data_IF_987393068621
#
_entry.id   IF_987393068621
#
_cell.length_a   1.000
_cell.length_b   1.000
_cell.length_c   1.000
_cell.angle_alpha   90.00
_cell.angle_beta   90.00
_cell.angle_gamma   90.00
#
_symmetry.space_group_name_H-M   'P 1'
#
loop_
_entity.id
_entity.type
_entity.pdbx_description
1 polymer ?
#
# COMPACT_ATOMS: atom_id res chain seq x y z
N UNK A 1 11.12 -6.20 28.18
CA UNK A 1 11.01 -6.35 26.26
C UNK A 1 10.21 -7.33 26.27
N UNK A 2 8.87 -6.72 25.83
CA UNK A 2 7.55 -7.81 25.48
C UNK A 2 8.22 -8.89 24.03
N UNK A 3 8.07 -9.86 24.21
CA UNK A 3 7.97 -10.92 22.82
C UNK A 3 7.11 -10.78 22.01
N UNK A 4 8.06 -10.42 20.66
CA UNK A 4 7.29 -9.95 19.64
C UNK A 4 6.37 -11.42 18.82
N UNK A 5 5.24 -11.14 19.06
CA UNK A 5 4.17 -12.13 18.27
C UNK A 5 4.51 -12.70 17.01
N UNK A 6 3.98 -13.61 16.90
CA UNK A 6 4.24 -14.44 15.60
C UNK A 6 3.58 -13.63 14.27
N UNK A 7 2.86 -12.71 14.38
CA UNK A 7 2.19 -11.68 13.53
C UNK A 7 3.09 -10.38 13.15
N UNK A 8 4.24 -10.32 14.19
CA UNK A 8 4.74 -9.29 13.81
C UNK A 8 5.16 -9.13 12.26
N UNK A 9 5.16 -8.06 11.42
CA UNK A 9 5.85 -8.44 10.09
C UNK A 9 7.57 -8.67 10.53
N UNK A 10 7.83 -9.45 10.39
CA UNK A 10 9.83 -10.07 10.19
C UNK A 10 9.73 -8.90 8.99
N UNK A 11 11.06 -7.98 10.08
CA UNK A 11 11.65 -6.79 9.59
C UNK A 11 11.58 -6.72 8.21
N UNK A 12 11.04 -6.25 7.14
CA UNK A 12 11.12 -5.54 5.62
C UNK A 12 12.88 -5.38 5.86
N UNK A 13 13.67 -5.25 7.32
CA UNK A 13 15.38 -5.15 7.39
C UNK A 13 15.83 -6.27 7.44
N UNK A 14 15.62 -7.42 7.42
CA UNK A 14 16.33 -8.96 7.42
C UNK A 14 16.48 -9.26 5.92
N UNK A 15 17.67 -8.86 5.42
CA UNK A 15 18.05 -9.20 4.03
C UNK A 15 17.81 -10.89 3.93
N UNK A 16 17.77 -11.66 4.44
CA UNK A 16 17.71 -12.84 4.75
C UNK A 16 16.13 -13.78 5.07
N UNK A 17 15.18 -12.98 5.36
CA UNK A 17 13.89 -13.20 5.85
C UNK A 17 12.98 -12.89 4.37
N UNK A 18 12.98 -14.26 3.90
CA UNK A 18 11.61 -14.08 2.32
C UNK A 18 9.92 -13.95 3.29
N UNK A 19 9.72 -12.85 3.23
CA UNK A 19 8.50 -12.81 3.71
C UNK A 19 7.34 -13.01 2.54
N UNK A 20 7.01 -13.77 2.50
CA UNK A 20 5.77 -13.68 1.27
C UNK A 20 4.64 -13.03 0.84
N UNK A 21 4.10 -12.84 2.42
CA UNK A 21 3.43 -11.93 2.85
C UNK A 21 3.88 -10.09 2.10
N UNK A 22 4.95 -9.78 2.41
CA UNK A 22 5.23 -8.75 2.09
C UNK A 22 5.31 -8.74 0.40
N UNK A 23 6.54 -9.83 -0.19
CA UNK A 23 6.08 -10.08 -1.49
C UNK A 23 4.75 -9.82 -2.31
N UNK A 24 4.23 -10.63 -2.10
CA UNK A 24 2.32 -10.48 -2.35
C UNK A 24 1.45 -9.29 -2.10
N UNK A 25 2.00 -8.62 -1.34
CA UNK A 25 1.40 -6.93 -1.01
C UNK A 25 1.44 -6.35 -2.42
N UNK A 26 0.34 -5.88 -2.97
CA UNK A 26 0.36 -4.77 -3.75
C UNK A 26 0.76 -3.65 -3.34
N UNK A 27 1.60 -2.78 -4.18
CA UNK A 27 1.30 -1.31 -4.48
C UNK A 27 1.12 -0.72 -5.40
N UNK A 28 0.76 0.68 -5.39
CA UNK A 28 0.37 1.60 -6.62
C UNK A 28 1.13 2.58 -6.56
N UNK A 29 1.78 3.35 -7.58
CA UNK A 29 2.16 4.29 -7.52
C UNK A 29 1.50 5.64 -8.97
N UNK A 30 1.04 6.83 -8.63
CA UNK A 30 0.61 7.53 -9.31
C UNK A 30 2.35 8.76 -9.68
N UNK A 31 2.28 8.58 -10.67
CA UNK A 31 3.45 9.25 -11.54
C UNK A 31 2.95 10.61 -12.32
N UNK A 32 3.92 11.25 -12.54
CA UNK A 32 3.36 12.79 -13.46
C UNK A 32 2.43 12.48 -15.01
N UNK A 33 1.42 13.00 -14.89
CA UNK A 33 0.08 13.05 -15.62
C UNK A 33 -1.17 11.90 -15.05
N UNK A 34 -0.76 11.64 -14.26
CA UNK A 34 -1.59 10.80 -13.65
C UNK A 34 -1.85 9.30 -13.58
N UNK A 35 0.02 9.19 -14.23
CA UNK A 35 -0.23 7.71 -14.95
C UNK A 35 0.04 7.05 -13.43
N UNK A 36 -1.01 5.50 -13.64
CA UNK A 36 -1.11 4.75 -12.32
C UNK A 36 -0.78 3.33 -12.88
N UNK A 37 0.48 3.27 -12.08
CA UNK A 37 1.12 1.90 -12.40
C UNK A 37 0.86 0.96 -11.46
N UNK A 38 0.13 -0.09 -11.23
CA UNK A 38 -0.48 -0.85 -10.67
C UNK A 38 0.27 -2.12 -10.19
N UNK A 39 -0.11 -3.33 -9.54
CA UNK A 39 0.24 -5.01 -9.33
C UNK A 39 1.67 -4.49 -9.26
N UNK A 40 2.53 -3.52 -8.58
CA UNK A 40 3.63 -3.32 -7.74
C UNK A 40 4.06 -4.16 -6.89
N UNK A 41 4.68 -5.14 -6.78
CA UNK A 41 5.22 -5.38 -5.34
C UNK A 41 6.80 -5.75 -5.60
N UNK A 42 7.78 -6.08 -4.17
CA UNK A 42 8.97 -5.93 -3.67
C UNK A 42 9.17 -7.14 -3.01
N UNK A 43 10.58 -8.15 -3.11
CA UNK A 43 10.78 -8.84 -2.07
C UNK A 43 11.73 -8.20 -0.97
N UNK A 44 12.27 -7.70 -1.19
CA UNK A 44 12.76 -6.86 -0.11
C UNK A 44 12.89 -5.28 0.15
N UNK A 45 13.10 -4.68 1.10
CA UNK A 45 13.20 -3.66 1.31
C UNK A 45 13.91 -2.18 0.49
N UNK A 46 15.17 -3.14 -0.44
CA UNK A 46 16.24 -2.89 -1.12
C UNK A 46 15.58 -2.12 -2.61
N UNK A 47 14.81 -3.26 -2.75
CA UNK A 47 13.61 -3.08 -4.39
C UNK A 47 12.90 -2.06 -4.30
N UNK A 48 12.07 -2.09 -2.75
CA UNK A 48 11.20 -1.07 -2.59
C UNK A 48 11.96 0.55 -3.12
N UNK A 49 12.61 0.57 -1.97
CA UNK A 49 13.17 1.92 -2.10
C UNK A 49 14.32 1.98 -3.45
N UNK A 50 15.10 1.43 -3.91
CA UNK A 50 15.53 1.51 -5.37
C UNK A 50 13.85 1.99 -6.39
N UNK A 51 12.91 1.06 -6.03
CA UNK A 51 11.96 1.72 -7.33
C UNK A 51 11.21 3.12 -6.81
N UNK A 52 11.08 3.72 -5.51
CA UNK A 52 10.92 4.85 -4.83
C UNK A 52 11.57 5.25 -5.67
N UNK A 53 13.09 5.76 -5.46
CA UNK A 53 13.76 6.65 -5.46
C UNK A 53 13.36 6.58 -7.50
N UNK A 54 13.60 5.41 -7.80
CA UNK A 54 13.89 5.87 -9.41
C UNK A 54 12.97 6.12 -10.10
N UNK A 55 11.70 6.09 -9.50
CA UNK A 55 10.26 6.54 -9.93
C UNK A 55 9.78 8.11 -9.38
N UNK A 56 10.60 7.96 -7.99
CA UNK A 56 9.52 9.56 -7.67
C UNK A 56 8.11 9.64 -7.43
N UNK A 57 7.33 8.19 -7.40
CA UNK A 57 5.97 8.92 -7.07
C UNK A 57 5.32 9.59 -6.58
N UNK A 58 4.10 10.30 -7.09
CA UNK A 58 3.45 11.37 -6.30
C UNK A 58 2.44 10.99 -5.04
N UNK A 59 2.07 10.15 -5.29
CA UNK A 59 1.22 9.13 -4.60
C UNK A 59 1.73 7.48 -4.43
N UNK A 60 1.29 6.84 -3.46
CA UNK A 60 1.93 5.78 -2.63
C UNK A 60 0.82 4.91 -2.50
N UNK A 61 -0.43 4.16 -3.18
CA UNK A 61 -1.40 3.25 -2.45
C UNK A 61 -0.99 2.35 -1.82
N UNK A 62 -1.08 1.86 -1.29
CA UNK A 62 -1.08 0.32 -0.36
C UNK A 62 -2.41 -0.60 -0.79
N UNK A 63 -2.22 -1.83 -1.32
CA UNK A 63 -3.16 -3.05 -1.56
C UNK A 63 -3.69 -3.59 -0.91
N UNK A 64 -4.06 -4.83 -1.44
CA UNK A 64 -4.37 -6.39 -0.44
C UNK A 64 -2.66 -7.37 -0.55
N UNK A 65 -2.85 -8.01 0.29
CA UNK A 65 -2.07 -9.40 0.04
C UNK A 65 -3.17 -10.10 -0.98
N UNK A 66 -1.84 -10.83 -2.01
CA UNK A 66 -3.02 -12.06 -3.05
C UNK A 66 -2.45 -13.24 -2.27
N UNK A 67 -2.78 -13.78 -3.30
CA UNK A 67 -2.29 -15.64 -3.53
C UNK A 67 -1.15 -15.80 -3.80
N UNK A 68 -0.61 -14.89 -4.59
CA UNK A 68 0.20 -14.39 -5.84
C UNK A 68 1.29 -13.85 -5.94
N UNK A 69 2.77 -13.10 -6.32
CA UNK A 69 3.02 -11.97 -6.46
C UNK A 69 2.37 -11.03 -7.43
N UNK A 70 1.94 -9.83 -7.34
CA UNK A 70 0.92 -8.89 -8.40
C UNK A 70 1.64 -8.82 -9.55
N UNK A 71 2.81 -8.61 -9.71
CA UNK A 71 3.88 -8.90 -10.86
C UNK A 71 3.18 -9.93 -11.67
N UNK A 72 3.38 -11.11 -11.02
CA UNK A 72 3.09 -12.50 -11.84
C UNK A 72 2.06 -12.63 -12.22
N UNK A 73 0.85 -12.26 -11.99
CA UNK A 73 -0.43 -12.30 -12.47
C UNK A 73 -0.39 -12.54 -13.98
N UNK A 74 -1.07 -13.74 -14.33
CA UNK A 74 -1.13 -14.40 -15.51
C UNK A 74 -2.64 -14.65 -15.80
N UNK A 75 -3.30 -14.89 -16.93
CA UNK A 75 -5.33 -14.60 -17.11
C UNK A 75 -5.09 -16.02 -16.93
N UNK A 76 -4.36 -17.06 -16.64
CA UNK A 76 -4.59 -18.73 -16.78
C UNK A 76 -4.68 -18.73 -14.96
N UNK A 77 -4.27 -17.99 -14.22
CA UNK A 77 -4.00 -18.56 -12.69
C UNK A 77 -5.38 -17.46 -11.53
N UNK A 78 -6.30 -18.07 -11.02
CA UNK A 78 -6.79 -17.75 -10.30
C UNK A 78 -6.18 -16.47 -9.15
N UNK A 79 -6.32 -15.15 -9.80
CA UNK A 79 -5.42 -13.90 -8.69
C UNK A 79 -6.66 -13.38 -7.86
N UNK A 80 -6.68 -13.82 -6.57
CA UNK A 80 -7.54 -13.03 -5.68
C UNK A 80 -6.89 -12.60 -4.29
N UNK A 81 -7.41 -11.44 -3.56
CA UNK A 81 -6.90 -11.07 -2.86
C UNK A 81 -7.03 -11.54 -1.21
N UNK A 82 -6.63 -11.88 -0.22
CA UNK A 82 -6.07 -12.68 0.83
C UNK A 82 -6.61 -11.98 2.44
N UNK A 83 -5.86 -11.19 2.14
CA UNK A 83 -5.73 -10.38 3.34
C UNK A 83 -5.66 -8.73 2.83
N UNK A 84 -6.10 -7.54 3.66
CA UNK A 84 -5.56 -6.54 3.86
C UNK A 84 -6.20 -5.58 5.38
N UNK A 85 -5.46 -5.16 5.75
CA UNK A 85 -5.45 -4.08 6.55
C UNK A 85 -7.06 -3.38 6.74
N UNK A 86 -8.08 -3.70 7.68
CA UNK A 86 -9.00 -2.40 8.21
C UNK A 86 -8.43 -1.17 7.79
N UNK A 87 -9.71 -0.43 6.93
CA UNK A 87 -8.74 0.79 6.77
C UNK A 87 -10.42 1.38 7.26
N UNK A 88 -10.38 3.07 7.97
CA UNK A 88 -11.24 4.09 7.68
C UNK A 88 -10.64 4.95 7.28
N UNK A 89 -11.36 5.58 6.22
CA UNK A 89 -11.31 6.90 5.74
C UNK A 89 -12.34 8.16 6.22
N UNK A 90 -11.95 8.94 6.82
CA UNK A 90 -12.77 9.92 7.04
C UNK A 90 -12.43 11.13 6.83
N UNK A 91 -12.81 11.53 5.34
CA UNK A 91 -13.04 12.96 5.54
C UNK A 91 -13.74 14.39 5.51
N UNK A 92 -13.49 15.23 5.60
CA UNK A 92 -13.82 16.69 6.35
C UNK A 92 -15.30 16.98 5.52
N UNK A 93 -15.37 16.72 4.45
CA UNK A 93 -16.34 17.37 3.33
C UNK A 93 -17.54 17.04 3.86
N UNK A 94 -17.58 15.35 4.24
CA UNK A 94 -19.09 14.76 4.73
C UNK A 94 -19.33 15.10 5.26
N UNK A 95 -18.54 16.60 6.35
CA UNK A 95 -19.51 17.06 7.40
C UNK A 95 -19.70 18.71 6.63
N UNK A 96 -20.00 18.90 5.75
CA UNK A 96 -20.77 20.08 5.14
C UNK A 96 -22.11 20.59 5.17
N UNK A 97 -22.85 19.78 5.86
CA UNK A 97 -24.18 19.77 5.91
C UNK A 97 -24.40 20.28 7.55
N UNK A 98 -23.30 20.37 8.12
CA UNK A 98 -22.97 20.18 9.92
C UNK A 98 -22.14 20.94 10.63
N UNK A 99 -21.17 21.41 9.47
CA UNK A 99 -20.45 22.41 9.64
C UNK A 99 -20.22 23.73 9.44
N UNK A 100 -20.39 24.98 9.55
CA UNK A 100 -20.19 26.19 9.08
C UNK A 100 -19.17 27.29 8.87
N UNK A 101 -18.14 26.98 9.41
CA UNK A 101 -16.48 27.49 9.59
C UNK A 101 -15.81 27.24 7.57
N UNK A 102 -16.28 25.92 7.47
CA UNK A 102 -15.77 25.70 6.42
C UNK A 102 -16.16 24.73 5.27
N UNK A 103 -16.08 24.72 4.16
CA UNK A 103 -16.97 24.22 2.90
C UNK A 103 -15.64 23.05 2.23
N UNK A 104 -16.23 22.14 1.96
CA UNK A 104 -15.43 21.22 0.74
C UNK A 104 -14.34 20.68 1.44
N UNK A 105 -12.64 20.91 0.54
CA UNK A 105 -11.40 20.77 1.23
C UNK A 105 -11.30 21.53 2.12
N UNK A 106 -11.61 22.90 2.58
CA UNK A 106 -10.94 23.53 3.78
C UNK A 106 -11.41 22.84 5.05
N UNK A 107 -10.24 23.51 5.75
CA UNK A 107 -10.32 23.12 7.54
C UNK A 107 -9.92 24.43 7.82
N UNK A 108 -10.22 24.16 9.52
CA UNK A 108 -9.91 25.48 10.38
C UNK A 108 -9.99 24.97 11.75
N UNK A 109 -9.28 25.35 12.73
CA UNK A 109 -8.87 25.16 13.63
C UNK A 109 -10.16 25.17 14.27
#
# INVERSE_FOLDING_TARGET
MKARGANTLHSIDDKDVLSEYFYHREFSFTLANDIYCRYLCFKTADELHSSLVGKVPHKIDIGAVFNQPPSKKTDNKVFIPTEKEMVFDIDMDSYDDVRTCCTGAQVCQ
#
